data_IF_977638929649
#
_entry.id   IF_977638929649
#
_cell.length_a   1.000
_cell.length_b   1.000
_cell.length_c   1.000
_cell.angle_alpha   90.00
_cell.angle_beta   90.00
_cell.angle_gamma   90.00
#
_symmetry.space_group_name_H-M   'P 1'
#
loop_
_entity.id
_entity.type
_entity.pdbx_description
1 polymer ?
#
# COMPACT_ATOMS: atom_id res chain seq x y z
N UNK A 1 -7.82 6.44 -8.40
CA UNK A 1 -6.94 6.18 -9.22
C UNK A 1 -5.66 6.73 -8.89
N UNK A 2 -4.53 5.99 -8.71
CA UNK A 2 -3.36 6.66 -8.09
C UNK A 2 -2.34 6.12 -9.63
N UNK A 3 -1.07 7.33 -9.68
CA UNK A 3 -0.39 7.12 -10.59
C UNK A 3 1.26 6.56 -9.57
N UNK A 4 2.28 5.74 -10.48
CA UNK A 4 3.49 5.52 -9.51
C UNK A 4 4.08 6.82 -9.00
N UNK A 5 4.65 6.43 -8.23
CA UNK A 5 5.16 7.26 -7.00
C UNK A 5 4.16 8.24 -6.41
N UNK A 6 2.78 7.86 -6.06
CA UNK A 6 1.65 8.57 -5.65
C UNK A 6 1.54 8.06 -4.21
N UNK A 7 1.58 8.85 -3.06
CA UNK A 7 1.26 8.11 -1.58
C UNK A 7 -0.09 7.71 -1.18
N UNK A 8 0.19 6.66 -0.84
CA UNK A 8 -1.16 6.07 -0.72
C UNK A 8 -1.52 6.30 1.07
N UNK A 9 -0.68 5.68 1.93
CA UNK A 9 -0.77 6.30 3.01
C UNK A 9 0.27 7.11 3.84
N UNK A 10 0.52 7.55 4.54
CA UNK A 10 1.09 8.39 5.66
C UNK A 10 0.93 7.72 7.35
N UNK A 11 1.78 6.90 7.96
CA UNK A 11 1.47 6.49 8.94
C UNK A 11 2.68 6.44 9.51
N UNK A 12 2.56 6.44 11.34
CA UNK A 12 3.70 5.77 12.06
C UNK A 12 3.48 4.77 12.41
N UNK A 13 4.94 3.64 11.84
CA UNK A 13 4.67 2.41 12.17
C UNK A 13 4.09 1.87 11.25
N UNK A 14 3.59 0.39 11.16
CA UNK A 14 3.34 -0.26 9.98
C UNK A 14 1.68 -0.65 10.58
N UNK A 15 1.07 -0.22 10.35
CA UNK A 15 -0.73 -0.28 10.72
C UNK A 15 -1.30 -0.79 9.31
N UNK A 16 -0.65 -0.33 8.09
CA UNK A 16 -1.23 -1.02 7.10
C UNK A 16 0.28 -1.40 6.67
N UNK A 17 0.51 -2.32 6.19
CA UNK A 17 1.33 -3.67 5.34
C UNK A 17 1.45 -2.98 3.88
N UNK A 18 2.90 -3.37 3.04
CA UNK A 18 2.63 -2.93 2.05
C UNK A 18 2.19 -4.31 1.12
N UNK A 19 1.28 -3.85 0.26
CA UNK A 19 0.94 -5.42 -0.97
C UNK A 19 1.41 -5.28 -1.99
N UNK A 20 0.87 -5.73 -3.23
CA UNK A 20 1.46 -6.28 -4.49
C UNK A 20 1.05 -4.63 -4.99
N UNK A 21 2.65 -4.11 -5.62
CA UNK A 21 2.92 -2.73 -6.41
C UNK A 21 2.58 -1.72 -5.05
N UNK A 22 3.05 -1.82 -4.18
CA UNK A 22 2.77 -0.88 -3.19
C UNK A 22 4.17 -1.15 -2.61
N UNK A 23 4.90 0.11 -2.33
CA UNK A 23 6.28 0.67 -1.49
C UNK A 23 6.08 0.84 -0.19
N UNK A 24 7.26 0.57 0.20
CA UNK A 24 7.33 1.24 1.67
C UNK A 24 8.72 2.13 2.16
N UNK A 25 8.37 3.79 1.90
CA UNK A 25 9.65 4.90 2.37
C UNK A 25 9.96 4.70 4.07
N UNK A 26 11.08 5.41 4.20
CA UNK A 26 11.79 4.94 5.73
C UNK A 26 11.07 5.72 6.96
N UNK A 27 9.86 6.09 7.07
CA UNK A 27 9.12 6.56 7.90
C UNK A 27 8.00 5.64 8.36
N UNK A 28 7.75 4.80 6.75
CA UNK A 28 7.37 3.52 6.82
C UNK A 28 5.43 3.86 6.02
N UNK A 29 6.04 5.26 5.03
CA UNK A 29 4.85 5.84 4.07
C UNK A 29 4.94 4.68 3.19
N UNK A 30 3.52 4.45 3.06
CA UNK A 30 2.96 3.58 1.52
C UNK A 30 2.87 4.54 0.28
N UNK A 31 3.51 3.62 -0.99
CA UNK A 31 3.42 4.78 -1.67
C UNK A 31 3.02 3.54 -3.03
N UNK A 32 2.90 4.14 -4.26
CA UNK A 32 2.31 3.20 -5.70
C UNK A 32 3.45 2.71 -6.01
N UNK A 33 3.88 2.23 -6.45
CA UNK A 33 4.93 1.86 -7.53
C UNK A 33 4.04 1.28 -9.15
N UNK A 34 3.12 1.14 -9.48
CA UNK A 34 2.49 1.34 -10.86
C UNK A 34 1.19 2.17 -10.62
N UNK A 35 0.62 2.54 -11.53
CA UNK A 35 -0.40 3.31 -11.84
C UNK A 35 -1.52 2.39 -11.91
N UNK A 36 -2.45 2.89 -10.99
CA UNK A 36 -3.74 1.77 -11.24
C UNK A 36 -4.95 2.56 -10.16
N UNK A 37 -5.68 1.52 -9.19
CA UNK A 37 -6.20 1.91 -8.41
C UNK A 37 -6.20 0.65 -7.03
N UNK A 38 -6.08 1.52 -5.79
CA UNK A 38 -5.69 1.44 -4.55
C UNK A 38 -6.91 0.18 -4.12
N UNK A 39 -6.42 -0.84 -3.20
CA UNK A 39 -7.32 -1.62 -2.79
C UNK A 39 -6.64 -2.21 -1.64
N UNK A 40 -7.78 -2.23 -0.73
CA UNK A 40 -7.10 -2.63 0.76
C UNK A 40 -7.72 -3.78 0.75
N UNK A 41 -6.99 -4.85 1.39
CA UNK A 41 -7.32 -6.27 1.72
C UNK A 41 -6.75 -6.38 3.59
N UNK A 42 -7.60 -6.99 3.86
CA UNK A 42 -7.55 -8.07 5.33
C UNK A 42 -6.66 -9.47 4.56
N UNK A 43 -5.39 -9.43 5.01
CA UNK A 43 -5.12 -11.82 4.79
C UNK A 43 -3.90 -11.64 6.07
N UNK A 44 -4.29 -13.27 6.03
CA UNK A 44 -3.37 -13.91 6.74
C UNK A 44 -3.96 -14.06 8.20
N UNK A 45 -3.42 -14.96 8.95
CA UNK A 45 -3.72 -15.51 10.25
C UNK A 45 -3.91 -14.25 11.10
N UNK A 46 -3.09 -13.30 10.79
CA UNK A 46 -3.27 -12.20 11.95
C UNK A 46 -4.01 -11.01 11.57
N UNK A 47 -4.93 -11.20 10.53
CA UNK A 47 -5.99 -10.34 10.15
C UNK A 47 -4.75 -8.86 9.70
N UNK A 48 -4.22 -9.06 9.34
CA UNK A 48 -3.64 -7.61 9.02
C UNK A 48 -3.70 -7.27 8.00
N UNK A 49 -4.24 -5.76 7.67
CA UNK A 49 -4.50 -5.18 6.72
C UNK A 49 -3.19 -4.35 5.47
N UNK A 50 -3.73 -4.96 4.36
CA UNK A 50 -2.52 -4.66 3.53
C UNK A 50 -3.04 -3.90 2.21
N UNK A 51 -2.28 -2.98 1.76
CA UNK A 51 -2.75 -1.47 0.74
C UNK A 51 -1.58 -2.16 -0.54
N UNK A 52 -2.70 -3.04 -1.72
CA UNK A 52 -2.51 -3.48 -3.06
C UNK A 52 -2.82 -2.36 -3.91
N UNK A 53 -2.21 -2.02 -4.65
CA UNK A 53 -2.38 -1.25 -6.09
C UNK A 53 -2.31 -2.11 -7.63
N UNK A 54 -3.91 -2.24 -7.99
CA UNK A 54 -4.01 -2.81 -8.65
C UNK A 54 -3.97 -2.43 -10.80
N UNK A 55 -3.00 -2.65 -11.25
CA UNK A 55 -3.08 -1.90 -12.20
C UNK A 55 -4.36 -1.91 -13.32
N UNK A 56 -4.19 -0.57 -13.67
CA UNK A 56 -4.97 -0.50 -14.79
C UNK A 56 -4.88 -0.84 -16.52
#
# INVERSE_FOLDING_TARGET
>A
MINAGGIIVRQRGTRVHAGENVGVGKDHTLFALKDGKVKFVVKGLQQRQYATVVPA
#
